data_IF_154708206681
#
_entry.id   IF_154708206681
#
_cell.length_a   1.000
_cell.length_b   1.000
_cell.length_c   1.000
_cell.angle_alpha   90.00
_cell.angle_beta   90.00
_cell.angle_gamma   90.00
#
_symmetry.space_group_name_H-M   'P 1'
#
loop_
_entity.id
_entity.type
_entity.pdbx_description
1 polymer ?
#
# COMPACT_ATOMS: atom_id res chain seq x y z
N UNK A 1 -77.53 -3.22 6.35
CA UNK A 1 -76.33 -2.67 5.80
C UNK A 1 -75.31 -2.62 6.72
N UNK A 2 -74.18 -3.45 6.83
CA UNK A 2 -72.49 -3.96 7.39
C UNK A 2 -71.95 -4.51 6.25
N UNK A 3 -71.17 -3.35 6.18
CA UNK A 3 -69.53 -3.69 4.95
C UNK A 3 -68.67 -3.02 5.58
N UNK A 4 -67.48 -3.37 6.62
CA UNK A 4 -66.66 -3.19 7.49
C UNK A 4 -65.44 -3.68 6.34
N UNK A 5 -64.49 -2.58 5.67
CA UNK A 5 -63.55 -2.62 4.99
C UNK A 5 -61.99 -2.68 5.49
N UNK A 6 -62.03 -4.29 5.36
CA UNK A 6 -60.45 -4.32 6.08
C UNK A 6 -59.47 -4.13 5.52
N UNK A 7 -59.09 -3.07 6.02
CA UNK A 7 -57.71 -2.31 5.00
C UNK A 7 -56.42 -3.07 5.77
N UNK A 8 -55.83 -4.14 5.08
CA UNK A 8 -54.69 -4.84 5.50
C UNK A 8 -53.29 -4.08 4.83
N UNK A 9 -52.93 -3.31 5.46
CA UNK A 9 -51.90 -2.56 5.57
C UNK A 9 -50.16 -3.24 5.72
N UNK A 10 -49.89 -3.47 4.35
CA UNK A 10 -48.84 -5.11 5.06
C UNK A 10 -47.65 -3.78 4.82
N UNK A 11 -46.96 -4.03 5.76
CA UNK A 11 -45.36 -3.50 6.17
C UNK A 11 -44.08 -4.44 6.18
N UNK A 12 -43.93 -3.61 4.60
CA UNK A 12 -42.61 -4.49 3.86
C UNK A 12 -41.52 -4.35 5.09
N UNK A 13 -40.85 -5.00 5.77
CA UNK A 13 -39.63 -5.09 6.67
C UNK A 13 -38.40 -4.82 5.54
N UNK A 14 -37.67 -3.64 5.47
CA UNK A 14 -36.58 -3.45 4.62
C UNK A 14 -35.97 -3.50 5.86
N UNK A 15 -35.33 -4.94 5.70
CA UNK A 15 -33.96 -5.06 6.38
C UNK A 15 -33.20 -4.69 5.91
N UNK A 16 -31.94 -3.49 6.36
CA UNK A 16 -31.18 -3.10 5.55
C UNK A 16 -29.78 -3.96 6.20
N UNK A 17 -29.50 -4.28 4.80
CA UNK A 17 -27.54 -4.85 5.11
C UNK A 17 -26.95 -3.94 5.28
N UNK A 18 -26.77 -3.28 6.80
CA UNK A 18 -25.57 -3.28 7.00
C UNK A 18 -24.31 -3.15 6.40
N UNK A 19 -24.13 -3.01 5.21
CA UNK A 19 -22.39 -3.12 4.82
C UNK A 19 -21.17 -2.70 5.97
N UNK A 20 -20.77 -3.48 6.77
CA UNK A 20 -19.42 -3.27 7.78
C UNK A 20 -18.59 -2.02 6.45
N UNK A 21 -18.71 -0.98 7.17
CA UNK A 21 -17.43 0.16 6.28
C UNK A 21 -16.23 -0.02 6.33
N UNK A 22 -15.76 -0.90 5.78
CA UNK A 22 -14.56 -1.36 5.80
C UNK A 22 -13.51 -0.04 5.70
N UNK A 23 -12.82 0.09 6.63
CA UNK A 23 -11.40 1.54 6.36
C UNK A 23 -10.46 0.99 5.52
N UNK A 24 -10.99 0.68 4.10
CA UNK A 24 -10.43 0.19 2.97
C UNK A 24 -9.88 1.69 2.21
N UNK A 25 -8.78 2.11 2.17
CA UNK A 25 -8.07 2.66 1.78
C UNK A 25 -7.11 2.56 0.37
N UNK A 26 -7.23 3.23 -0.22
CA UNK A 26 -5.77 2.62 -1.44
C UNK A 26 -4.61 4.15 -2.06
N UNK A 27 -3.70 3.17 -1.40
CA UNK A 27 -2.35 4.35 -1.42
C UNK A 27 -1.86 3.94 -3.00
N UNK A 28 -1.35 4.71 -3.52
CA UNK A 28 -0.81 4.71 -4.72
C UNK A 28 0.79 5.79 -4.91
N UNK A 29 1.82 4.94 -5.21
CA UNK A 29 3.32 5.83 -5.68
C UNK A 29 4.12 4.85 -5.87
N UNK A 30 5.39 4.98 -5.07
CA UNK A 30 6.67 4.03 -5.78
C UNK A 30 7.34 3.53 -4.06
N UNK A 31 7.54 2.04 -4.64
CA UNK A 31 7.98 1.61 -3.48
C UNK A 31 9.27 1.85 -3.50
N UNK A 32 9.42 2.25 -1.76
CA UNK A 32 10.85 2.57 -1.42
C UNK A 32 11.13 2.30 -0.36
N UNK A 33 13.06 1.96 0.27
CA UNK A 33 13.12 1.83 1.20
C UNK A 33 13.12 2.73 2.04
N UNK A 34 12.80 2.34 3.16
CA UNK A 34 12.01 3.60 4.38
C UNK A 34 12.98 4.02 5.40
N UNK A 35 14.19 2.97 5.11
CA UNK A 35 15.40 3.43 6.08
C UNK A 35 16.02 4.92 5.46
N UNK A 36 16.79 4.16 4.32
CA UNK A 36 17.35 4.58 3.12
C UNK A 36 16.71 6.19 2.80
N UNK A 37 15.78 6.16 2.40
CA UNK A 37 14.76 7.38 2.38
C UNK A 37 14.50 8.11 3.25
N UNK A 38 14.75 8.14 4.61
CA UNK A 38 14.33 8.42 5.85
C UNK A 38 15.74 9.13 6.34
N UNK A 39 16.73 8.67 6.05
CA UNK A 39 18.22 9.41 6.07
C UNK A 39 18.47 10.16 4.97
N UNK A 40 17.76 10.34 3.93
CA UNK A 40 18.05 11.22 2.69
C UNK A 40 17.48 10.78 1.56
N UNK A 41 16.27 11.70 1.26
CA UNK A 41 15.17 11.65 0.29
C UNK A 41 15.48 11.62 -0.76
N UNK A 42 16.89 11.65 -1.41
CA UNK A 42 17.39 11.40 -2.57
C UNK A 42 17.39 9.42 -2.84
N UNK A 43 17.54 9.25 -2.00
CA UNK A 43 17.17 8.06 -1.97
C UNK A 43 15.64 7.06 -1.69
N UNK A 44 15.19 7.68 -2.98
CA UNK A 44 14.04 7.03 -3.28
C UNK A 44 13.87 6.24 -4.39
N UNK A 45 15.22 5.74 -4.85
CA UNK A 45 15.40 4.81 -6.52
C UNK A 45 15.36 3.60 -5.74
N UNK A 46 15.91 2.46 -7.12
CA UNK A 46 16.42 0.96 -5.98
C UNK A 46 18.23 1.48 -6.34
N UNK A 47 18.48 2.44 -6.71
CA UNK A 47 19.90 3.21 -6.14
C UNK A 47 20.11 4.24 -5.62
N UNK A 48 20.96 4.07 -4.12
CA UNK A 48 21.23 4.47 -3.29
C UNK A 48 22.29 5.71 -3.19
N UNK A 49 22.44 6.75 -2.73
CA UNK A 49 23.37 7.25 -2.15
C UNK A 49 24.03 6.84 -0.39
N UNK A 50 24.95 6.68 -0.63
CA UNK A 50 25.42 6.20 1.03
C UNK A 50 26.77 7.11 1.30
N UNK A 51 26.56 7.60 2.51
CA UNK A 51 28.07 8.03 3.25
C UNK A 51 29.00 7.04 3.59
N UNK A 52 30.17 7.00 3.13
CA UNK A 52 31.23 5.48 3.33
C UNK A 52 32.83 6.56 3.69
N UNK A 53 32.71 6.91 5.27
CA UNK A 53 33.42 8.33 5.66
C UNK A 53 33.14 9.45 5.16
N UNK A 54 34.08 10.34 4.59
CA UNK A 54 33.81 11.95 3.92
C UNK A 54 33.21 11.62 2.67
N UNK A 55 33.13 10.63 2.09
CA UNK A 55 32.65 10.21 0.97
C UNK A 55 31.28 9.80 0.89
N UNK A 56 30.23 10.47 -0.36
CA UNK A 56 29.13 10.15 -1.26
C UNK A 56 29.69 8.50 -2.03
N UNK A 57 29.16 7.49 -2.12
CA UNK A 57 29.17 6.28 -2.57
C UNK A 57 27.46 6.07 -2.95
N UNK A 58 27.40 5.58 -4.95
CA UNK A 58 26.50 5.46 -4.99
C UNK A 58 26.72 4.17 -4.99
N UNK A 59 25.20 2.73 -4.13
CA UNK A 59 25.04 1.34 -4.14
C UNK A 59 24.26 0.98 -5.05
N UNK A 60 24.46 0.18 -6.19
CA UNK A 60 23.38 -0.29 -7.04
C UNK A 60 22.55 -1.11 -6.26
N UNK A 61 21.09 -1.33 -6.38
CA UNK A 61 20.25 -2.04 -6.35
C UNK A 61 20.34 -2.24 -4.43
N UNK A 62 20.45 -1.06 -4.18
CA UNK A 62 20.52 -1.40 -2.58
C UNK A 62 19.07 -1.48 -1.92
N UNK A 63 18.01 -0.75 -2.47
CA UNK A 63 16.56 -0.54 -1.74
C UNK A 63 16.24 -2.29 -1.83
N UNK A 64 16.16 -2.87 -3.12
CA UNK A 64 15.86 -4.65 -3.46
C UNK A 64 17.08 -5.35 -1.91
N UNK A 65 17.61 -4.84 -1.75
CA UNK A 65 19.25 -5.76 -1.32
C UNK A 65 18.41 -4.85 0.22
N UNK A 66 18.13 -4.30 0.69
CA UNK A 66 17.65 -3.85 2.11
C UNK A 66 16.65 -4.43 2.24
N UNK A 67 14.84 -4.41 1.30
CA UNK A 67 14.48 -5.14 1.63
C UNK A 67 13.98 -6.89 1.22
N UNK A 68 14.92 -7.04 0.55
CA UNK A 68 15.42 -8.96 0.83
C UNK A 68 15.99 -9.20 2.35
N UNK A 69 16.49 -8.47 2.87
CA UNK A 69 16.96 -8.26 4.45
C UNK A 69 16.36 -8.00 5.40
N UNK A 70 14.73 -8.08 4.91
CA UNK A 70 13.61 -7.39 5.70
C UNK A 70 13.52 -6.14 6.52
N UNK A 71 14.29 -5.19 5.57
CA UNK A 71 14.29 -3.21 6.24
C UNK A 71 12.67 -3.11 5.47
N UNK A 72 12.22 -2.57 6.56
CA UNK A 72 10.48 -2.15 5.63
C UNK A 72 10.66 -1.15 4.45
N UNK A 73 9.60 -1.69 3.87
CA UNK A 73 9.07 -0.72 2.51
C UNK A 73 8.04 0.10 2.83
N UNK A 74 8.62 0.96 2.07
CA UNK A 74 7.25 2.12 1.96
C UNK A 74 6.35 2.50 0.64
N UNK A 75 5.16 3.01 0.47
CA UNK A 75 5.02 3.93 -0.90
C UNK A 75 5.06 5.25 -0.45
N UNK A 76 6.02 5.77 -1.17
CA UNK A 76 6.03 7.53 -1.35
C UNK A 76 4.56 7.94 -2.39
N UNK A 77 3.87 8.37 -1.74
CA UNK A 77 2.86 8.51 -2.39
C UNK A 77 2.51 9.58 -3.53
N UNK A 78 2.00 9.88 -4.66
CA UNK A 78 2.64 10.15 -6.35
C UNK A 78 4.26 10.37 -6.77
N UNK A 79 4.85 9.29 -6.40
CA UNK A 79 6.09 9.18 -6.36
C UNK A 79 7.15 9.56 -6.72
N UNK A 80 7.10 10.84 -5.29
CA UNK A 80 7.56 12.19 -5.34
C UNK A 80 8.10 12.31 -3.85
N UNK A 81 9.39 13.11 -4.42
CA UNK A 81 10.37 12.88 -3.13
C UNK A 81 9.40 14.03 -2.31
N UNK A 82 9.59 14.29 -0.73
CA UNK A 82 8.77 14.93 0.57
C UNK A 82 7.51 14.82 0.14
N UNK A 83 7.11 13.47 -0.56
CA UNK A 83 4.82 13.56 -0.74
C UNK A 83 5.07 12.54 0.97
N UNK A 84 4.05 11.99 1.46
CA UNK A 84 3.63 11.37 2.41
C UNK A 84 4.29 9.76 2.22
N UNK A 85 4.51 9.32 3.05
CA UNK A 85 5.57 7.43 2.82
C UNK A 85 4.00 6.73 4.04
N UNK A 86 3.82 5.66 3.58
CA UNK A 86 2.76 5.03 4.30
C UNK A 86 4.01 3.84 3.95
N UNK A 87 4.32 3.26 4.91
CA UNK A 87 4.65 1.96 5.61
C UNK A 87 4.14 0.60 5.36
N UNK A 88 4.08 -0.31 4.49
CA UNK A 88 3.82 -1.16 4.46
C UNK A 88 3.99 -2.20 5.22
N UNK A 89 2.93 -2.65 5.91
CA UNK A 89 2.76 -3.83 6.92
C UNK A 89 2.78 -5.67 6.14
N UNK A 90 3.76 -5.88 5.72
CA UNK A 90 3.59 -7.10 4.99
C UNK A 90 5.00 -7.71 5.23
N UNK A 91 5.47 -9.08 5.17
CA UNK A 91 6.91 -8.99 5.19
C UNK A 91 7.89 -8.30 3.52
N UNK A 92 8.47 -7.74 4.29
CA UNK A 92 9.26 -6.65 3.01
C UNK A 92 10.07 -7.31 2.09
N UNK A 93 10.60 -8.52 2.21
CA UNK A 93 11.38 -9.26 0.83
C UNK A 93 10.16 -9.83 -0.34
N UNK A 94 9.11 -9.70 0.40
CA UNK A 94 8.02 -9.85 -1.23
C UNK A 94 8.37 -8.85 -2.15
N UNK A 95 8.51 -7.61 -1.45
CA UNK A 95 8.43 -6.64 -2.78
C UNK A 95 9.85 -6.26 -2.99
N UNK A 96 11.05 -7.01 -2.70
CA UNK A 96 12.50 -6.56 -3.11
C UNK A 96 12.97 -7.01 -4.22
N UNK A 97 11.83 -7.25 -5.13
CA UNK A 97 12.17 -7.69 -6.82
C UNK A 97 10.98 -6.17 -7.18
N UNK A 98 10.64 -5.63 -6.76
CA UNK A 98 9.86 -4.44 -7.00
C UNK A 98 10.16 -3.34 -6.45
N UNK A 99 11.49 -3.54 -6.08
CA UNK A 99 11.56 -1.88 -5.69
C UNK A 99 12.06 -1.05 -6.43
N UNK A 100 11.76 0.50 -6.73
CA UNK A 100 11.48 1.53 -7.44
C UNK A 100 10.05 1.60 -8.69
N UNK A 101 9.40 0.42 -8.60
CA UNK A 101 8.52 0.62 -9.56
C UNK A 101 7.31 0.88 -9.14
N UNK A 102 6.42 1.30 -9.57
CA UNK A 102 5.02 2.16 -9.31
C UNK A 102 4.10 0.97 -8.46
N UNK A 103 3.75 0.82 -7.72
CA UNK A 103 2.53 0.33 -6.64
C UNK A 103 1.64 0.77 -6.29
N UNK A 104 0.05 0.45 -6.67
CA UNK A 104 -1.19 0.79 -5.72
C UNK A 104 -1.18 -0.31 -5.22
N UNK A 105 -1.43 -0.29 -3.26
CA UNK A 105 -1.89 -0.99 -2.67
C UNK A 105 -3.48 -0.99 -1.76
N UNK A 106 -3.97 -1.50 -1.96
CA UNK A 106 -5.81 -1.08 -1.25
C UNK A 106 -5.50 -2.29 0.19
N UNK A 107 -5.85 -1.96 0.51
CA UNK A 107 -5.68 -2.43 2.27
C UNK A 107 -6.74 -1.48 3.94
N UNK A 108 -6.38 -1.90 4.85
CA UNK A 108 -6.77 -1.24 5.65
C UNK A 108 -5.21 -0.59 5.97
N UNK A 109 -5.97 0.70 6.86
CA UNK A 109 -4.36 1.64 7.52
C UNK A 109 -5.00 1.73 9.02
N UNK A 110 -4.39 0.53 9.64
CA UNK A 110 -4.80 0.47 11.41
C UNK A 110 -4.24 1.68 12.14
N UNK A 111 -2.92 2.06 11.55
CA UNK A 111 -2.29 3.59 12.24
C UNK A 111 -2.04 4.06 11.08
N UNK A 112 -1.91 6.30 11.08
CA UNK A 112 -1.82 7.33 10.71
C UNK A 112 0.08 6.08 9.86
N UNK A 113 -0.03 6.79 8.54
CA UNK A 113 1.43 6.36 8.00
C UNK A 113 1.49 4.76 7.82
N UNK A 114 0.15 3.91 7.55
CA UNK A 114 0.52 3.10 7.43
C UNK A 114 -0.67 2.11 6.46
N UNK A 115 0.49 0.90 5.86
CA UNK A 115 -0.80 0.36 5.10
C UNK A 115 -1.01 -0.96 5.30
N UNK A 116 -1.40 -2.07 5.58
CA UNK A 116 -1.82 -3.24 5.74
C UNK A 116 -2.50 -3.90 4.22
N UNK A 117 -1.76 -4.51 3.59
CA UNK A 117 -2.12 -5.00 2.51
C UNK A 117 -3.71 -5.82 2.41
N UNK A 118 -4.25 -5.37 1.65
CA UNK A 118 -5.31 -7.03 0.97
C UNK A 118 -5.02 -7.09 -0.16
N UNK A 119 -4.71 -5.89 -1.34
CA UNK A 119 -4.09 -5.98 -2.64
C UNK A 119 -2.82 -5.55 -3.04
N UNK A 120 -2.60 -6.17 -3.74
CA UNK A 120 -0.81 -5.28 -4.15
C UNK A 120 -0.90 -5.34 -5.45
N UNK A 121 -0.84 -4.18 -6.43
CA UNK A 121 -0.66 -4.25 -7.73
C UNK A 121 0.88 -3.49 -8.41
N UNK A 122 2.08 -4.01 -8.95
CA UNK A 122 2.95 -3.00 -9.40
C UNK A 122 2.76 -3.31 -11.00
N UNK A 123 3.13 -2.21 -11.26
CA UNK A 123 3.19 -1.78 -12.19
C UNK A 123 4.36 -2.24 -13.23
N UNK A 124 3.90 -2.78 -14.26
CA UNK A 124 5.60 -3.76 -15.30
C UNK A 124 5.62 -2.54 -16.31
N UNK A 125 6.92 -3.38 -16.73
CA UNK A 125 7.66 -2.38 -17.85
C UNK A 125 6.67 -2.15 -18.84
N UNK A 126 5.34 -2.96 -18.76
CA UNK A 126 4.71 -2.54 -20.04
C UNK A 126 3.86 -1.62 -19.61
N UNK A 127 3.97 -1.09 -18.69
CA UNK A 127 2.94 -0.13 -18.13
C UNK A 127 1.23 -1.09 -17.58
N UNK A 128 1.64 -1.96 -17.48
CA UNK A 128 0.47 -2.38 -16.88
C UNK A 128 0.29 -3.12 -15.34
N UNK A 129 -0.75 -2.74 -14.60
CA UNK A 129 -0.63 -3.45 -13.44
C UNK A 129 -0.96 -5.03 -13.56
N UNK A 130 -0.21 -5.62 -12.49
CA UNK A 130 0.15 -6.91 -12.42
C UNK A 130 -0.02 -7.18 -10.85
N UNK A 131 -0.83 -8.03 -10.85
CA UNK A 131 -1.24 -8.41 -8.63
C UNK A 131 0.01 -9.07 -8.57
N UNK A 132 0.63 -8.51 -7.07
CA UNK A 132 1.58 -9.36 -6.71
C UNK A 132 1.31 -10.13 -5.24
N UNK A 133 1.44 -11.42 -5.02
CA UNK A 133 0.67 -12.31 -3.97
C UNK A 133 1.72 -11.97 -2.86
N UNK A 134 1.38 -11.45 -1.95
CA UNK A 134 1.99 -11.25 -0.51
C UNK A 134 1.47 -12.23 0.44
N UNK A 135 2.94 -12.75 1.16
CA UNK A 135 2.67 -13.79 2.50
C UNK A 135 2.29 -12.72 3.41
N UNK A 136 0.79 -13.60 4.31
CA UNK A 136 0.31 -13.07 5.27
C UNK A 136 -0.86 -12.01 4.48
N UNK A 137 -1.24 -12.15 3.55
CA UNK A 137 -2.51 -11.31 3.32
C UNK A 137 -3.36 -11.99 3.32
N UNK A 138 -4.47 -11.80 3.75
CA UNK A 138 -5.75 -12.35 4.36
C UNK A 138 -6.78 -12.65 3.16
#
# INVERSE_FOLDING_TARGET
>A
MKTIFSLMLAAFLFVGFTSEKTNQVTVKGKLIDTKCYGMMHDNHTNDHMVKKGDKMMKMPSCATACAGMGIPVGVLEDSKPGNDVHVVIAPAGTFAEHMDKEVRITGEAPYAGSIMPGKVEVKNDKGKWVEVEVAGMM
#
